data_IF_133193215372
#
_entry.id   IF_133193215372
#
_cell.length_a   1.000
_cell.length_b   1.000
_cell.length_c   1.000
_cell.angle_alpha   90.00
_cell.angle_beta   90.00
_cell.angle_gamma   90.00
#
_symmetry.space_group_name_H-M   'P 1'
#
loop_
_entity.id
_entity.type
_entity.pdbx_description
1 polymer ?
#
# COMPACT_ATOMS: atom_id res chain seq x y z
N UNK A 1 16.15 2.55 -22.01
CA UNK A 1 16.00 3.42 -21.38
C UNK A 1 15.51 3.70 -20.03
N UNK A 2 16.21 4.02 -19.06
CA UNK A 2 15.12 3.97 -17.66
C UNK A 2 14.51 4.06 -17.84
N UNK A 3 13.48 3.75 -17.86
CA UNK A 3 12.00 4.22 -17.00
C UNK A 3 12.11 5.01 -16.30
N UNK A 4 11.48 6.70 -16.37
CA UNK A 4 11.56 7.67 -15.48
C UNK A 4 11.16 7.45 -14.42
N UNK A 5 9.74 6.51 -14.07
CA UNK A 5 9.57 6.20 -12.86
C UNK A 5 10.10 5.77 -11.63
N UNK A 6 11.51 5.67 -12.06
CA UNK A 6 12.52 5.27 -10.68
C UNK A 6 11.33 3.52 -10.36
N UNK A 7 12.18 3.36 -8.92
CA UNK A 7 12.01 1.64 -8.49
C UNK A 7 10.96 1.91 -8.03
N UNK A 8 10.39 0.48 -8.41
CA UNK A 8 8.97 0.08 -7.76
C UNK A 8 9.08 -0.09 -6.15
N UNK A 9 7.74 0.23 -5.49
CA UNK A 9 8.70 0.42 -4.14
C UNK A 9 6.58 -0.22 -3.51
N UNK A 10 6.07 -0.41 -4.18
CA UNK A 10 5.01 -1.69 -3.66
C UNK A 10 4.28 -2.65 -4.41
N UNK A 11 4.25 -3.57 -4.34
CA UNK A 11 3.79 -4.90 -5.52
C UNK A 11 2.29 -5.23 -4.30
N UNK A 12 1.41 -6.03 -5.62
CA UNK A 12 -0.25 -6.55 -4.91
C UNK A 12 -0.32 -7.52 -5.86
N UNK A 13 -0.91 -8.50 -5.19
CA UNK A 13 -1.54 -9.84 -6.06
C UNK A 13 -2.73 -10.29 -5.82
N UNK A 14 -3.96 -10.44 -5.99
CA UNK A 14 -4.81 -11.20 -5.66
C UNK A 14 -6.01 -12.09 -7.24
N UNK A 15 -6.52 -12.88 -6.92
CA UNK A 15 -7.37 -13.76 -7.83
C UNK A 15 -8.77 -14.16 -7.36
N UNK A 16 -9.46 -13.76 -8.14
CA UNK A 16 -11.19 -14.46 -7.85
C UNK A 16 -11.55 -15.57 -8.67
N UNK A 17 -12.27 -15.76 -8.46
CA UNK A 17 -13.79 -17.11 -9.00
C UNK A 17 -14.91 -17.16 -9.15
N UNK A 18 -15.67 -16.92 -9.83
CA UNK A 18 -17.21 -17.27 -9.91
C UNK A 18 -17.48 -18.38 -10.22
N UNK A 19 -17.77 -19.21 -8.73
CA UNK A 19 -17.87 -20.72 -9.08
C UNK A 19 -16.13 -21.45 -8.63
N UNK A 20 -16.33 -22.44 -7.78
CA UNK A 20 -14.57 -23.05 -7.90
C UNK A 20 -15.09 -24.33 -8.25
N UNK A 21 -14.74 -25.24 -9.25
CA UNK A 21 -14.04 -24.49 -10.65
C UNK A 21 -15.27 -23.61 -11.07
N UNK A 22 -14.87 -22.61 -12.31
CA UNK A 22 -15.51 -21.79 -12.54
C UNK A 22 -14.68 -20.48 -13.53
N UNK A 23 -15.70 -19.42 -14.46
CA UNK A 23 -14.58 -18.52 -14.68
C UNK A 23 -13.89 -17.76 -13.90
N UNK A 24 -12.74 -17.66 -13.86
CA UNK A 24 -11.89 -16.67 -12.71
C UNK A 24 -11.17 -15.29 -13.59
N UNK A 25 -10.60 -14.51 -12.76
CA UNK A 25 -9.98 -13.45 -13.18
C UNK A 25 -8.80 -13.11 -12.15
N UNK A 26 -7.61 -12.65 -12.18
CA UNK A 26 -6.39 -12.38 -11.37
C UNK A 26 -5.83 -10.68 -11.60
N UNK A 27 -5.77 -9.96 -10.84
CA UNK A 27 -5.50 -9.00 -10.97
C UNK A 27 -3.80 -8.86 -10.06
N UNK A 28 -3.00 -7.34 -10.55
CA UNK A 28 -2.09 -7.61 -9.61
C UNK A 28 -1.34 -5.68 -10.15
N UNK A 29 -0.91 -5.39 -9.11
CA UNK A 29 -0.28 -3.71 -8.87
C UNK A 29 1.02 -4.05 -8.90
N UNK A 30 1.40 -2.99 -9.10
CA UNK A 30 3.20 -2.27 -9.42
C UNK A 30 2.80 -1.05 -9.24
N UNK A 31 3.87 -0.07 -7.58
CA UNK A 31 3.52 1.19 -7.54
C UNK A 31 5.00 1.64 -8.00
N UNK A 32 5.40 2.94 -8.50
CA UNK A 32 6.33 3.48 -8.46
C UNK A 32 6.98 4.63 -7.71
N UNK A 33 8.01 4.52 -7.69
CA UNK A 33 9.00 6.02 -6.58
C UNK A 33 8.25 7.05 -6.99
N UNK A 34 7.82 7.78 -8.41
CA UNK A 34 7.14 8.81 -9.30
C UNK A 34 6.14 8.82 -8.65
N UNK A 35 5.26 7.77 -7.73
CA UNK A 35 3.98 7.66 -7.69
C UNK A 35 2.97 7.06 -8.90
N UNK A 36 3.16 6.69 -9.86
CA UNK A 36 2.84 6.42 -11.35
C UNK A 36 2.58 4.54 -10.66
N UNK A 37 1.55 4.12 -10.88
CA UNK A 37 0.80 2.72 -11.13
C UNK A 37 0.98 1.95 -12.30
N UNK A 38 1.26 0.64 -12.10
CA UNK A 38 0.95 -0.17 -13.50
C UNK A 38 0.05 -1.64 -12.73
N UNK A 39 -1.29 -1.68 -13.60
CA UNK A 39 -2.26 -3.08 -13.43
C UNK A 39 -2.43 -3.72 -14.46
N UNK A 40 -2.28 -4.94 -14.13
CA UNK A 40 -2.64 -5.82 -14.81
C UNK A 40 -3.36 -6.50 -14.62
N UNK A 41 -3.93 -7.64 -15.46
CA UNK A 41 -4.60 -8.55 -15.00
C UNK A 41 -5.33 -9.37 -16.41
N UNK A 42 -5.79 -10.21 -16.05
CA UNK A 42 -6.30 -10.95 -17.02
C UNK A 42 -7.67 -12.43 -16.61
N UNK A 43 -8.34 -13.10 -17.58
CA UNK A 43 -9.25 -13.94 -17.40
C UNK A 43 -8.71 -15.66 -17.94
N UNK A 44 -9.61 -16.77 -17.10
CA UNK A 44 -9.60 -17.91 -17.56
C UNK A 44 -11.10 -18.01 -17.12
N UNK A 45 -11.83 -18.58 -18.34
CA UNK A 45 -13.40 -19.15 -18.43
C UNK A 45 -13.25 -20.44 -17.84
N UNK A 46 -12.24 -21.01 -17.44
CA UNK A 46 -12.87 -22.57 -16.50
C UNK A 46 -11.61 -23.03 -15.52
N UNK A 47 -11.36 -22.36 -14.23
CA UNK A 47 -10.32 -22.71 -13.39
C UNK A 47 -10.51 -22.49 -11.80
N UNK A 48 -9.98 -22.16 -10.54
CA UNK A 48 -9.84 -22.20 -9.47
C UNK A 48 -9.31 -21.07 -8.99
N UNK A 49 -10.38 -20.16 -8.06
CA UNK A 49 -9.62 -19.67 -7.11
C UNK A 49 -8.13 -19.68 -7.06
N UNK A 50 -7.67 -20.39 -6.79
CA UNK A 50 -6.08 -20.89 -6.12
C UNK A 50 -5.38 -20.49 -7.25
N UNK A 51 -5.38 -21.15 -8.76
CA UNK A 51 -4.92 -20.43 -9.79
C UNK A 51 -4.98 -19.64 -10.07
N UNK A 52 -5.93 -18.53 -10.13
CA UNK A 52 -5.99 -17.05 -10.36
C UNK A 52 -4.93 -16.76 -9.33
N UNK A 53 -5.08 -17.02 -8.05
CA UNK A 53 -3.72 -15.94 -6.90
C UNK A 53 -2.45 -16.38 -7.77
N UNK A 54 -2.01 -18.20 -8.01
CA UNK A 54 -0.87 -18.23 -8.45
C UNK A 54 -0.46 -17.66 -9.56
N UNK A 55 -1.47 -17.43 -10.73
CA UNK A 55 -0.95 -16.67 -11.62
C UNK A 55 -0.82 -15.30 -11.59
N UNK A 56 -1.54 -14.61 -10.83
CA UNK A 56 -1.25 -13.29 -10.19
C UNK A 56 0.13 -12.92 -9.68
N UNK A 57 0.25 -13.86 -8.87
CA UNK A 57 1.74 -13.65 -8.51
C UNK A 57 3.05 -13.86 -9.65
N UNK A 58 2.78 -15.00 -10.48
CA UNK A 58 3.77 -15.06 -11.76
C UNK A 58 3.87 -14.25 -12.16
N UNK A 59 2.81 -13.39 -13.04
CA UNK A 59 2.75 -12.53 -13.86
C UNK A 59 3.59 -11.13 -13.21
N UNK A 60 3.14 -11.04 -11.88
CA UNK A 60 4.00 -9.70 -11.23
C UNK A 60 5.25 -10.12 -11.35
N UNK A 61 5.75 -11.11 -10.19
CA UNK A 61 7.60 -11.79 -10.46
C UNK A 61 8.01 -11.80 -11.59
N UNK A 62 7.21 -11.78 -12.72
CA UNK A 62 7.84 -12.38 -14.53
C UNK A 62 8.13 -10.24 -14.68
N UNK A 63 7.29 -9.75 -14.37
CA UNK A 63 7.35 -8.37 -14.63
C UNK A 63 8.26 -7.58 -13.41
N UNK A 64 8.39 -7.80 -12.39
CA UNK A 64 9.31 -7.50 -11.32
C UNK A 64 10.92 -7.78 -11.93
N UNK A 65 10.88 -8.75 -12.38
CA UNK A 65 12.29 -9.26 -12.88
C UNK A 65 12.84 -8.26 -13.85
N UNK A 66 12.37 -7.30 -14.60
CA UNK A 66 12.91 -6.63 -14.94
C UNK A 66 12.84 -4.89 -15.27
N UNK A 67 12.12 -4.66 -13.65
CA UNK A 67 12.18 -3.56 -13.37
C UNK A 67 13.00 -2.82 -12.12
N UNK A 68 13.57 -1.59 -11.67
CA UNK A 68 14.46 -1.85 -10.38
C UNK A 68 13.29 -1.75 -9.32
N UNK A 69 14.04 -2.10 -8.42
CA UNK A 69 13.18 -2.80 -6.99
C UNK A 69 14.29 -2.07 -5.59
N UNK A 70 12.99 -1.49 -5.15
CA UNK A 70 13.53 -0.83 -3.47
C UNK A 70 13.94 -1.95 -2.86
N UNK A 71 14.72 -1.53 -1.90
CA UNK A 71 15.04 -2.40 -1.13
C UNK A 71 14.72 -3.13 0.10
N UNK A 72 13.44 -2.24 0.36
CA UNK A 72 12.44 -3.20 0.73
C UNK A 72 10.75 -3.35 0.56
N UNK A 73 11.04 -3.52 -0.62
CA UNK A 73 9.94 -3.94 -1.53
C UNK A 73 9.28 -5.55 -1.69
N UNK A 74 8.15 -5.34 -0.62
CA UNK A 74 7.40 -6.76 -0.09
C UNK A 74 6.40 -7.06 -1.47
N UNK A 75 6.18 -8.30 -2.00
CA UNK A 75 5.14 -8.30 -2.82
C UNK A 75 3.55 -8.69 -1.75
N UNK A 76 2.70 -7.82 -1.52
CA UNK A 76 1.63 -8.68 -0.50
C UNK A 76 0.39 -9.08 -1.47
N UNK A 77 0.13 -10.10 -0.93
CA UNK A 77 -1.35 -10.86 -0.99
C UNK A 77 -2.24 -11.70 0.22
N UNK A 78 -3.29 -11.56 -0.30
CA UNK A 78 -4.18 -12.13 1.05
C UNK A 78 -4.23 -13.71 0.77
N UNK A 79 -3.38 -14.25 -0.33
CA UNK A 79 -3.56 -15.75 -0.80
C UNK A 79 -2.29 -16.82 0.43
N UNK A 80 -3.15 -17.28 1.40
CA UNK A 80 -2.23 -17.78 2.19
C UNK A 80 -1.84 -19.11 1.68
N UNK A 81 -2.11 -20.21 0.51
CA UNK A 81 -2.07 -20.39 -0.60
C UNK A 81 -0.72 -20.34 -0.76
N UNK A 82 -0.97 -19.30 -1.46
CA UNK A 82 0.53 -18.56 -1.81
C UNK A 82 1.62 -18.59 -1.09
N UNK A 83 1.55 -18.02 -0.19
CA UNK A 83 2.57 -17.71 1.11
C UNK A 83 3.03 -18.99 1.84
N UNK A 84 1.89 -19.87 2.25
CA UNK A 84 2.62 -20.99 2.73
C UNK A 84 3.27 -21.59 1.58
N UNK A 85 2.89 -21.58 0.45
CA UNK A 85 3.79 -22.49 -0.84
C UNK A 85 4.82 -22.22 -0.84
N UNK A 86 4.69 -20.90 -1.36
CA UNK A 86 6.41 -20.15 -1.37
C UNK A 86 7.59 -20.37 -0.32
N UNK A 87 6.48 -19.76 0.89
CA UNK A 87 7.39 -19.80 2.19
C UNK A 87 7.88 -21.63 2.51
N UNK A 88 6.95 -22.79 2.28
CA UNK A 88 7.62 -23.71 3.24
C UNK A 88 6.84 -25.17 2.10
N UNK A 89 5.90 -25.05 1.40
CA UNK A 89 5.59 -26.14 0.46
C UNK A 89 6.87 -26.79 -0.08
N UNK A 90 7.17 -25.56 -1.03
CA UNK A 90 7.79 -25.70 -2.31
C UNK A 90 9.58 -26.83 -2.25
N UNK A 91 9.98 -26.08 -1.18
CA UNK A 91 11.10 -27.11 -1.02
C UNK A 91 11.09 -28.50 -0.63
N UNK A 92 10.16 -29.06 0.29
CA UNK A 92 9.82 -30.51 0.57
C UNK A 92 9.35 -30.96 -0.91
N UNK A 93 8.41 -30.54 -1.91
CA UNK A 93 7.68 -30.84 -3.05
C UNK A 93 8.88 -30.87 -4.24
N UNK A 94 10.25 -29.87 -4.35
CA UNK A 94 10.97 -30.35 -4.73
C UNK A 94 12.07 -31.50 -4.50
N UNK A 95 12.22 -31.43 -3.53
CA UNK A 95 12.96 -32.63 -3.05
C UNK A 95 12.13 -34.38 -2.81
N UNK A 96 10.88 -33.96 -3.41
CA UNK A 96 9.92 -35.21 -3.55
C UNK A 96 9.44 -35.57 -5.17
N UNK A 97 10.16 -34.46 -5.70
CA UNK A 97 10.33 -34.84 -7.42
C UNK A 97 8.71 -34.07 -7.77
N UNK A 98 8.48 -32.75 -6.92
CA UNK A 98 7.47 -32.49 -7.07
C UNK A 98 5.82 -33.71 -7.27
N UNK A 99 5.87 -34.54 -5.92
CA UNK A 99 4.94 -35.62 -5.43
C UNK A 99 4.76 -34.80 -3.99
N UNK A 100 3.32 -35.60 -3.73
CA UNK A 100 2.75 -35.39 -2.05
C UNK A 100 3.32 -36.35 -1.25
N UNK A 101 2.96 -35.98 -0.59
CA UNK A 101 3.38 -37.40 0.43
C UNK A 101 3.00 -39.05 0.01
N UNK A 102 1.54 -38.80 -0.43
CA UNK A 102 0.51 -39.69 -1.14
C UNK A 102 1.37 -40.49 -2.54
N UNK A 103 2.64 -39.54 -3.25
CA UNK A 103 2.92 -40.41 -3.97
C UNK A 103 1.89 -39.70 -5.23
N UNK A 104 1.14 -38.89 -5.14
CA UNK A 104 0.17 -37.97 -6.11
C UNK A 104 1.12 -36.99 -6.84
N UNK A 105 1.32 -36.64 -7.98
CA UNK A 105 1.48 -35.01 -8.32
C UNK A 105 0.99 -34.02 -7.57
N UNK A 106 1.53 -32.97 -7.42
CA UNK A 106 1.29 -31.85 -6.61
C UNK A 106 0.53 -31.14 -7.33
N UNK A 107 -0.88 -30.32 -6.99
CA UNK A 107 -2.33 -29.60 -7.25
C UNK A 107 -1.49 -28.26 -7.77
N UNK A 108 -1.76 -27.76 -8.90
CA UNK A 108 -1.25 -26.78 -9.72
C UNK A 108 -0.04 -26.84 -9.98
N UNK A 109 0.84 -28.20 -10.41
CA UNK A 109 1.94 -28.06 -10.03
C UNK A 109 2.85 -27.21 -11.23
N UNK A 110 2.02 -26.98 -12.53
CA UNK A 110 2.67 -26.54 -13.43
C UNK A 110 2.91 -24.71 -13.15
N UNK A 111 1.95 -24.36 -12.33
CA UNK A 111 1.99 -23.10 -11.84
C UNK A 111 3.22 -23.18 -10.88
N UNK A 112 3.25 -23.66 -9.77
CA UNK A 112 4.13 -23.50 -8.63
C UNK A 112 5.66 -23.67 -9.33
N UNK A 113 5.95 -24.68 -10.61
CA UNK A 113 6.76 -25.02 -11.23
C UNK A 113 7.56 -23.34 -11.95
N UNK A 114 6.44 -22.93 -12.31
CA UNK A 114 6.61 -21.09 -13.29
C UNK A 114 6.92 -20.69 -11.90
N UNK A 115 6.58 -20.31 -11.01
CA UNK A 115 6.34 -19.91 -9.71
C UNK A 115 8.12 -19.86 -9.43
N UNK A 116 8.46 -21.06 -9.02
CA UNK A 116 9.86 -21.22 -8.66
C UNK A 116 10.79 -20.91 -9.44
N UNK A 117 10.53 -20.58 -10.83
CA UNK A 117 11.72 -20.73 -11.60
C UNK A 117 11.48 -19.16 -12.01
N UNK A 118 10.83 -17.92 -11.81
CA UNK A 118 10.16 -16.78 -11.65
C UNK A 118 10.50 -16.04 -9.98
N UNK A 119 10.81 -16.74 -9.00
CA UNK A 119 11.33 -16.26 -7.83
C UNK A 119 12.36 -15.30 -7.50
N UNK A 120 11.95 -13.94 -6.87
CA UNK A 120 13.12 -13.28 -6.61
C UNK A 120 13.23 -13.33 -5.07
N UNK A 121 14.44 -13.98 -4.87
CA UNK A 121 14.91 -13.98 -3.86
C UNK A 121 15.15 -12.96 -2.61
N UNK A 122 15.06 -11.58 -2.98
CA UNK A 122 15.17 -9.76 -2.97
C UNK A 122 13.68 -9.57 -2.42
N UNK A 123 12.49 -10.28 -2.87
CA UNK A 123 10.98 -9.67 -3.18
C UNK A 123 10.69 -10.75 -1.77
N UNK A 124 10.25 -10.24 -0.47
CA UNK A 124 9.64 -11.34 0.22
C UNK A 124 8.08 -11.05 0.19
N UNK A 125 6.97 -12.13 0.45
CA UNK A 125 5.68 -12.14 0.59
C UNK A 125 5.35 -11.34 1.69
N UNK A 126 4.32 -10.75 1.94
CA UNK A 126 3.89 -10.27 2.84
C UNK A 126 2.35 -10.40 2.71
N UNK A 127 1.68 -11.19 4.11
CA UNK A 127 0.29 -11.40 4.15
C UNK A 127 -0.09 -10.20 4.60
N UNK A 128 -1.70 -9.96 3.80
CA UNK A 128 -2.68 -8.69 4.52
C UNK A 128 -4.25 -9.13 3.95
N UNK A 129 -4.72 -8.73 5.24
CA UNK A 129 -5.84 -9.43 5.07
C UNK A 129 -6.92 -8.76 4.53
N UNK A 130 -7.66 -9.62 3.44
CA UNK A 130 -8.55 -9.11 2.24
C UNK A 130 -9.71 -8.50 2.69
N UNK A 131 -9.82 -7.07 2.46
CA UNK A 131 -10.82 -6.33 2.51
C UNK A 131 -10.45 -5.29 3.83
N UNK A 132 -9.01 -5.45 4.47
CA UNK A 132 -8.59 -4.99 5.47
C UNK A 132 -8.78 -3.06 5.40
N UNK A 133 -8.63 -2.70 4.31
CA UNK A 133 -8.93 -1.21 3.77
C UNK A 133 -7.15 -0.79 3.46
N UNK A 134 -6.89 -2.21 2.84
CA UNK A 134 -5.56 -2.18 1.88
C UNK A 134 -5.36 -1.09 0.69
N UNK A 135 -5.47 0.12 0.28
CA UNK A 135 -5.68 0.63 -0.83
C UNK A 135 -5.53 -0.84 -2.29
N UNK A 136 -3.95 -0.61 -2.29
CA UNK A 136 -3.63 -1.67 -3.64
C UNK A 136 -3.56 -2.78 -3.54
N UNK A 137 -4.24 -3.58 -2.16
CA UNK A 137 -5.00 -5.40 -1.94
C UNK A 137 -6.28 -4.72 -2.47
N UNK A 138 -7.16 -3.70 -2.12
CA UNK A 138 -8.35 -3.51 -2.69
C UNK A 138 -8.95 -2.81 -4.22
N UNK A 139 -7.62 -2.90 -4.90
CA UNK A 139 -7.75 -2.57 -6.07
C UNK A 139 -7.34 -3.76 -7.09
N UNK A 140 -5.98 -4.48 -6.47
CA UNK A 140 -6.78 -6.04 -7.35
C UNK A 140 -7.68 -7.04 -6.88
N UNK A 141 -7.83 -6.53 -6.13
CA UNK A 141 -9.11 -7.53 -6.04
C UNK A 141 -10.63 -7.15 -6.66
N UNK A 142 -10.62 -5.87 -7.21
CA UNK A 142 -11.72 -5.03 -7.71
C UNK A 142 -11.40 -5.68 -8.98
N UNK A 143 -9.95 -5.86 -9.88
CA UNK A 143 -9.54 -6.21 -10.97
C UNK A 143 -9.51 -7.75 -11.26
N UNK A 144 -9.40 -9.02 -10.35
CA UNK A 144 -9.09 -9.95 -10.27
C UNK A 144 -11.38 -10.38 -10.42
N UNK A 145 -12.30 -9.47 -9.69
CA UNK A 145 -13.37 -9.68 -9.88
C UNK A 145 -13.75 -9.11 -11.39
N UNK A 146 -13.54 -8.28 -11.62
CA UNK A 146 -14.04 -7.72 -12.92
C UNK A 146 -13.45 -8.22 -14.22
N UNK A 147 -12.79 -8.77 -13.81
CA UNK A 147 -12.27 -10.23 -15.27
C UNK A 147 -12.87 -11.41 -15.01
N UNK A 148 -12.75 -11.75 -13.93
CA UNK A 148 -13.77 -13.23 -13.46
C UNK A 148 -15.32 -13.21 -13.79
N UNK A 149 -15.90 -11.66 -14.27
CA UNK A 149 -17.08 -11.48 -14.69
C UNK A 149 -17.09 -11.32 -15.90
N UNK A 150 -16.23 -11.27 -16.84
CA UNK A 150 -15.56 -10.46 -18.04
C UNK A 150 -15.93 -9.02 -18.25
N UNK A 151 -16.17 -8.24 -17.33
CA UNK A 151 -16.01 -6.62 -17.33
C UNK A 151 -14.67 -6.11 -17.73
N UNK A 152 -14.86 -4.75 -18.67
CA UNK A 152 -13.46 -4.14 -19.19
C UNK A 152 -13.83 -3.15 -17.89
N UNK A 153 -12.51 -3.45 -17.13
CA UNK A 153 -11.94 -2.44 -16.71
C UNK A 153 -10.68 -1.18 -17.12
N UNK A 154 -10.85 -0.03 -17.28
CA UNK A 154 -9.56 0.56 -17.70
C UNK A 154 -8.52 -0.01 -16.78
N UNK A 155 -7.29 -0.46 -16.97
CA UNK A 155 -6.14 -0.79 -15.98
C UNK A 155 -5.65 0.41 -16.81
N UNK A 156 -4.79 1.23 -15.24
CA UNK A 156 -3.71 1.70 -15.47
C UNK A 156 -2.61 1.06 -16.32
N UNK A 157 -2.41 1.16 -17.44
CA UNK A 157 -1.30 1.51 -17.84
C UNK A 157 -0.51 2.77 -17.57
N UNK A 158 0.97 3.27 -17.72
CA UNK A 158 1.76 4.57 -17.70
C UNK A 158 1.01 5.72 -18.63
N UNK A 159 0.32 6.49 -18.14
CA UNK A 159 -0.08 7.81 -18.75
C UNK A 159 1.30 8.55 -18.82
N UNK A 160 1.58 9.10 -19.91
CA UNK A 160 2.63 9.76 -20.31
C UNK A 160 1.86 10.92 -19.15
N UNK A 161 2.59 11.35 -18.20
CA UNK A 161 2.55 12.18 -17.12
C UNK A 161 0.93 12.53 -17.34
N UNK A 162 -0.13 11.89 -16.75
CA UNK A 162 -1.19 12.80 -15.86
C UNK A 162 -0.10 13.25 -14.71
N UNK A 163 0.62 14.80 -15.36
CA UNK A 163 0.83 15.61 -14.48
C UNK A 163 -0.71 16.00 -13.14
N UNK A 164 -0.81 15.68 -12.05
CA UNK A 164 -2.38 15.94 -11.32
C UNK A 164 -2.72 16.69 -12.20
N UNK A 165 -3.82 16.76 -12.87
CA UNK A 165 -4.68 17.84 -13.39
C UNK A 165 -5.20 18.72 -12.31
N UNK A 166 -5.01 19.91 -12.59
CA UNK A 166 -4.99 21.03 -11.37
C UNK A 166 -6.54 21.84 -11.60
N UNK A 167 -7.16 20.82 -11.90
CA UNK A 167 -8.42 21.07 -12.16
C UNK A 167 -9.74 20.32 -10.92
N UNK A 168 -8.92 19.51 -10.39
CA UNK A 168 -9.70 18.77 -9.13
C UNK A 168 -9.11 19.54 -7.75
N UNK A 169 -10.36 19.86 -6.80
CA UNK A 169 -9.69 21.00 -5.24
C UNK A 169 -9.52 19.50 -4.93
N UNK A 170 -7.91 20.27 -4.48
CA UNK A 170 -7.39 18.87 -3.60
C UNK A 170 -7.68 18.47 -2.78
N UNK A 171 -7.52 16.90 -2.46
CA UNK A 171 -8.20 16.13 -1.42
C UNK A 171 -8.49 16.48 -0.32
N UNK A 172 -9.71 16.79 0.28
CA UNK A 172 -10.54 17.74 1.11
C UNK A 172 -9.56 17.93 2.71
N UNK A 173 -8.60 16.74 2.83
CA UNK A 173 -8.04 16.29 3.99
C UNK A 173 -6.66 16.82 3.73
N UNK A 174 -6.42 17.22 3.12
CA UNK A 174 -4.62 17.73 2.50
C UNK A 174 -5.09 19.23 2.55
N UNK A 175 -6.30 19.86 1.94
CA UNK A 175 -6.64 21.09 1.89
C UNK A 175 -6.79 21.98 3.39
N UNK A 176 -7.19 20.64 4.34
CA UNK A 176 -7.32 20.81 5.62
C UNK A 176 -6.06 20.97 6.38
N UNK A 177 -5.37 20.08 6.24
CA UNK A 177 -4.20 19.86 7.26
C UNK A 177 -3.52 21.15 7.08
N UNK A 178 -2.99 21.75 5.10
CA UNK A 178 -2.66 22.92 5.36
C UNK A 178 -2.93 24.15 5.85
N UNK A 179 -4.36 24.06 5.36
CA UNK A 179 -4.98 24.97 6.15
C UNK A 179 -4.63 25.72 7.75
N UNK A 180 -4.35 24.36 8.41
CA UNK A 180 -4.22 24.40 9.56
C UNK A 180 -3.09 24.47 10.16
N UNK A 181 -1.88 24.12 9.11
CA UNK A 181 -0.24 24.45 9.42
C UNK A 181 -0.47 25.95 9.31
N UNK A 182 -0.73 26.19 8.33
CA UNK A 182 -0.66 27.67 7.81
C UNK A 182 -1.23 28.74 8.86
N UNK A 183 -2.40 28.36 9.55
CA UNK A 183 -2.82 28.64 10.82
C UNK A 183 -2.33 28.27 12.28
N UNK A 184 -1.43 27.49 12.14
CA UNK A 184 -0.49 27.80 13.46
C UNK A 184 1.02 28.48 13.02
N UNK A 185 1.26 29.00 11.99
CA UNK A 185 2.23 29.51 11.47
C UNK A 185 1.84 31.21 11.98
N UNK A 186 0.61 31.98 11.35
CA UNK A 186 -0.34 32.51 11.49
C UNK A 186 -0.50 32.95 13.11
N UNK A 187 -0.92 31.69 13.80
CA UNK A 187 -0.84 32.25 15.30
C UNK A 187 0.36 32.30 15.95
N UNK A 188 1.34 31.39 15.23
CA UNK A 188 3.18 31.58 16.19
C UNK A 188 3.50 32.66 15.81
N UNK A 189 2.96 33.63 14.30
CA UNK A 189 4.28 35.31 14.47
C UNK A 189 2.79 35.95 14.76
N UNK A 190 1.90 35.78 15.83
CA UNK A 190 1.23 36.95 16.46
C UNK A 190 1.09 36.69 17.91
N UNK A 191 0.18 38.00 18.30
CA UNK A 191 -0.33 37.42 19.69
C UNK A 191 -0.83 36.88 20.35
N UNK A 192 -1.61 36.01 19.52
CA UNK A 192 -2.60 35.33 19.43
C UNK A 192 -2.52 34.00 20.85
N UNK A 193 -3.92 34.20 21.42
CA UNK A 193 -3.60 32.94 22.37
C UNK A 193 -4.60 32.39 22.55
N UNK A 194 -4.56 30.66 22.22
CA UNK A 194 -5.99 29.62 21.81
C UNK A 194 -6.57 29.28 23.96
N UNK A 195 -7.72 29.32 23.21
CA UNK A 195 -8.94 28.70 24.67
C UNK A 195 -8.60 26.90 24.35
N UNK A 196 -8.32 26.40 25.36
CA UNK A 196 -8.29 24.58 25.57
C UNK A 196 -9.01 24.08 24.45
N UNK A 197 -10.30 24.40 24.08
CA UNK A 197 -10.97 23.81 22.70
C UNK A 197 -10.17 23.65 21.42
N UNK A 198 -9.72 25.76 21.10
CA UNK A 198 -9.32 26.01 19.49
C UNK A 198 -7.90 25.12 20.05
N UNK A 199 -7.40 24.87 20.60
CA UNK A 199 -6.02 24.22 20.86
C UNK A 199 -5.92 22.93 20.08
N UNK A 200 -7.28 22.00 21.04
CA UNK A 200 -7.51 20.63 20.57
C UNK A 200 -7.85 20.66 19.51
N UNK A 201 -8.07 21.44 18.58
CA UNK A 201 -9.11 21.44 17.25
C UNK A 201 -7.78 21.65 16.23
N UNK A 202 -6.65 22.16 16.72
CA UNK A 202 -5.68 22.52 16.12
C UNK A 202 -4.57 21.63 16.01
N UNK A 203 -4.23 20.75 17.26
CA UNK A 203 -3.37 20.13 17.08
C UNK A 203 -4.13 18.68 17.26
N UNK A 204 -5.52 18.43 16.90
CA UNK A 204 -6.70 17.29 16.84
C UNK A 204 -6.32 16.10 18.00
N UNK A 205 -6.10 16.60 19.26
CA UNK A 205 -6.03 15.98 20.24
C UNK A 205 -7.35 15.98 20.80
N UNK A 206 -8.03 14.82 21.85
CA UNK A 206 -8.66 14.88 22.61
C UNK A 206 -8.82 16.25 23.57
N UNK A 207 -9.92 16.54 24.16
CA UNK A 207 -9.67 17.94 25.12
C UNK A 207 -9.33 16.95 26.46
N UNK A 208 -9.75 15.64 26.60
CA UNK A 208 -9.62 15.35 28.22
C UNK A 208 -7.95 14.75 28.46
N UNK A 209 -6.97 14.77 26.78
CA UNK A 209 -5.64 14.50 26.87
C UNK A 209 -4.90 15.66 27.38
N UNK A 210 -5.64 16.47 26.58
CA UNK A 210 -5.05 18.84 27.19
C UNK A 210 -5.54 19.15 28.31
N UNK A 211 -6.53 18.30 29.03
CA UNK A 211 -6.86 18.94 30.04
C UNK A 211 -5.72 18.61 31.52
N UNK A 212 -5.44 17.42 31.41
CA UNK A 212 -4.13 17.24 31.90
C UNK A 212 -2.74 17.74 31.65
N UNK A 213 -2.59 18.55 30.62
CA UNK A 213 -1.21 18.94 30.50
C UNK A 213 -1.18 20.55 31.03
N UNK A 214 -0.07 20.77 31.38
CA UNK A 214 0.23 22.15 32.31
C UNK A 214 1.46 22.58 32.04
N UNK A 215 2.68 21.80 31.11
CA UNK A 215 3.55 22.13 30.50
C UNK A 215 3.67 22.16 29.56
N UNK A 216 4.88 23.42 28.60
CA UNK A 216 5.08 23.50 27.08
C UNK A 216 5.13 21.82 26.68
N UNK A 217 5.12 21.72 25.45
CA UNK A 217 5.05 20.32 24.91
C UNK A 217 5.73 20.95 23.02
N UNK A 218 6.63 19.68 22.67
CA UNK A 218 6.06 19.86 21.01
C UNK A 218 5.34 19.18 20.28
N UNK A 219 4.85 19.89 19.20
CA UNK A 219 3.69 19.16 18.62
C UNK A 219 4.11 19.90 16.67
N UNK A 220 4.55 18.58 16.23
CA UNK A 220 5.11 18.70 14.56
C UNK A 220 5.93 20.32 15.07
N UNK A 221 6.23 20.85 14.39
CA UNK A 221 6.99 22.24 14.51
C UNK A 221 7.08 23.22 15.36
N UNK A 222 6.03 23.47 16.30
CA UNK A 222 5.65 24.28 17.23
C UNK A 222 5.93 23.77 18.58
N UNK A 223 6.19 24.57 19.38
CA UNK A 223 6.74 24.45 21.00
C UNK A 223 4.69 25.23 21.04
N UNK A 224 4.25 24.33 22.07
CA UNK A 224 2.62 25.12 22.55
C UNK A 224 3.10 25.39 24.17
N UNK A 225 2.66 26.37 24.38
CA UNK A 225 3.09 27.11 26.13
C UNK A 225 2.22 27.61 26.06
N UNK A 226 2.09 27.41 27.62
CA UNK A 226 1.10 27.69 28.45
C UNK A 226 1.13 29.04 28.84
N UNK A 227 -0.04 29.62 28.54
CA UNK A 227 -0.56 31.38 29.04
C UNK A 227 -1.12 31.56 29.83
N UNK A 228 -1.25 32.92 30.63
CA UNK A 228 -2.31 33.17 31.11
C UNK A 228 -3.55 32.85 31.18
N UNK A 229 -4.55 32.41 32.47
CA UNK A 229 -5.73 32.31 32.40
C UNK A 229 -6.27 30.66 31.71
N UNK A 230 -5.27 30.11 31.26
CA UNK A 230 -5.67 28.19 30.91
C UNK A 230 -5.44 28.62 29.40
N UNK A 231 -5.07 29.80 28.94
CA UNK A 231 -4.91 29.86 27.50
C UNK A 231 -3.37 29.23 27.07
N UNK A 232 -3.41 29.11 25.92
CA UNK A 232 -2.03 28.37 25.17
C UNK A 232 -1.68 29.39 23.32
N UNK A 233 -0.19 29.19 23.73
CA UNK A 233 0.34 30.22 22.77
C UNK A 233 1.39 29.54 21.43
N UNK A 234 1.32 29.54 20.75
CA UNK A 234 2.32 28.66 19.33
C UNK A 234 3.68 29.36 19.19
N UNK A 235 4.62 28.77 19.11
CA UNK A 235 6.35 29.53 18.60
C UNK A 235 6.90 28.24 17.72
N UNK A 236 7.06 28.89 16.67
CA UNK A 236 7.53 28.11 15.29
C UNK A 236 9.10 27.63 16.20
N UNK A 237 9.24 26.57 15.67
CA UNK A 237 10.78 26.22 15.99
C UNK A 237 11.46 26.73 15.00
N UNK A 238 12.77 27.04 15.38
CA UNK A 238 13.68 27.01 15.09
C UNK A 238 14.42 26.29 14.37
N UNK A 239 14.86 25.98 12.93
CA UNK A 239 15.27 25.26 12.76
C UNK A 239 16.97 25.38 12.93
N UNK A 240 17.68 24.92 13.58
CA UNK A 240 18.86 24.74 13.79
C UNK A 240 19.42 24.99 15.42
N UNK A 241 19.84 24.46 16.04
CA UNK A 241 20.82 24.40 16.98
C UNK A 241 20.73 23.77 18.55
N UNK A 242 20.97 22.13 18.23
CA UNK A 242 21.69 21.16 19.18
C UNK A 242 22.08 20.01 18.49
N UNK A 243 23.04 20.36 17.72
CA UNK A 243 24.79 19.60 18.04
C UNK A 243 25.36 20.17 18.88
N UNK A 244 25.31 19.24 20.35
CA UNK A 244 26.88 19.81 20.89
C UNK A 244 26.25 18.54 22.10
#
# INVERSE_FOLDING_TARGET
MADGRGRVVAAATDGACSGNPGPGGWGALLRFEDGSVEEFGGHDPATTNNRMELQAALELLQRLKHLPRHPDLTLRTDSKYLIDGLGSWIKGWKRKGWKTAAGKPVLNQDLWKALDAARLDDVPLTYVKGHSGDPDNDRVDQIAVAFSQGRSLELGQPSDLEQPSDDGPAPQHLVQLLSRLELADRLAGGTFSLSLVELAQLVELPLKQLELRQEPWIWRDWHVLPAEEGRWTLQRREAGSEQS
#
